data_IF_941335467028
#
_entry.id   IF_941335467028
#
_cell.length_a   1.000
_cell.length_b   1.000
_cell.length_c   1.000
_cell.angle_alpha   90.00
_cell.angle_beta   90.00
_cell.angle_gamma   90.00
#
_symmetry.space_group_name_H-M   'P 1'
#
loop_
_entity.id
_entity.type
_entity.pdbx_description
1 polymer ?
#
# COMPACT_ATOMS: atom_id res chain seq x y z
N UNK A 1 13.30 -0.97 16.63
CA UNK A 1 11.26 -0.60 16.02
C UNK A 1 11.20 -1.32 14.38
N UNK A 2 10.40 -1.86 13.97
CA UNK A 2 10.38 -1.66 12.48
C UNK A 2 9.99 -0.91 11.95
N UNK A 3 10.57 -0.55 10.48
CA UNK A 3 10.80 0.76 9.71
C UNK A 3 9.61 0.49 8.86
N UNK A 4 8.36 0.61 9.04
CA UNK A 4 7.30 1.12 7.97
C UNK A 4 6.74 1.90 7.16
N UNK A 5 7.14 2.60 6.25
CA UNK A 5 6.61 3.49 5.35
C UNK A 5 5.91 2.96 4.23
N UNK A 6 4.71 4.10 4.19
CA UNK A 6 3.92 3.97 3.15
C UNK A 6 3.92 5.24 2.04
N UNK A 7 4.35 5.41 0.78
CA UNK A 7 4.57 6.38 -0.41
C UNK A 7 3.16 6.30 -0.63
N UNK A 8 2.23 7.47 -0.51
CA UNK A 8 0.64 7.46 -0.84
C UNK A 8 0.62 9.18 -1.81
N UNK A 9 -0.50 9.39 -2.33
CA UNK A 9 -0.89 9.86 -2.56
C UNK A 9 -2.91 10.27 -2.12
N UNK A 10 -3.23 11.56 -1.70
CA UNK A 10 -4.81 12.17 -1.38
C UNK A 10 -5.59 11.71 -2.78
N UNK A 11 -6.69 11.55 -3.09
CA UNK A 11 -7.48 10.81 -4.12
C UNK A 11 -7.50 9.99 -5.32
N UNK A 12 -6.66 8.72 -4.66
CA UNK A 12 -6.25 7.61 -5.42
C UNK A 12 -6.40 6.32 -4.47
N UNK A 13 -5.96 5.30 -5.45
CA UNK A 13 -6.21 4.16 -4.32
C UNK A 13 -5.12 3.84 -3.73
N UNK A 14 -4.56 4.51 -3.17
CA UNK A 14 -3.21 4.76 -2.13
C UNK A 14 -3.84 4.83 -0.64
N UNK A 15 -5.17 5.69 -0.86
CA UNK A 15 -6.21 5.99 0.19
C UNK A 15 -6.50 4.59 1.04
N UNK A 16 -6.72 3.30 0.48
CA UNK A 16 -6.69 2.11 0.89
C UNK A 16 -6.32 1.72 2.20
N UNK A 17 -4.59 1.53 1.68
CA UNK A 17 -3.89 0.79 2.62
C UNK A 17 -3.56 1.57 3.79
N UNK A 18 -3.70 3.20 3.31
CA UNK A 18 -3.67 4.36 4.55
C UNK A 18 -4.52 4.65 5.57
N UNK A 19 -5.91 3.90 4.86
CA UNK A 19 -7.12 3.70 6.53
C UNK A 19 -6.70 2.23 6.61
N UNK A 20 -6.71 1.29 6.31
CA UNK A 20 -6.32 -0.20 6.57
C UNK A 20 -5.41 0.26 8.14
N UNK A 21 -4.08 0.79 8.05
CA UNK A 21 -2.89 1.18 8.62
C UNK A 21 -3.21 1.84 10.18
N UNK A 22 -4.16 2.90 9.26
CA UNK A 22 -4.79 4.07 10.67
C UNK A 22 -6.08 3.31 11.29
N UNK A 23 -7.05 2.19 10.93
CA UNK A 23 -7.95 1.92 11.56
C UNK A 23 -7.30 0.42 12.28
N UNK A 24 -6.44 0.02 11.56
CA UNK A 24 -5.68 -1.32 12.63
C UNK A 24 -4.62 -0.38 13.49
N UNK A 25 -4.42 0.75 13.65
CA UNK A 25 -3.35 0.92 14.68
C UNK A 25 -2.33 0.82 14.89
N UNK A 26 -1.35 0.75 13.09
CA UNK A 26 -0.17 0.46 13.28
C UNK A 26 0.42 1.25 12.84
N UNK A 27 1.79 1.59 13.36
CA UNK A 27 2.64 2.99 13.35
C UNK A 27 3.49 2.62 11.77
N UNK A 28 3.30 4.00 10.93
CA UNK A 28 3.77 3.72 9.72
C UNK A 28 4.09 5.47 9.58
N UNK A 29 5.44 5.48 8.58
CA UNK A 29 5.36 6.46 8.21
C UNK A 29 5.01 6.99 6.75
N UNK A 30 4.08 8.27 6.94
CA UNK A 30 3.63 8.50 5.53
C UNK A 30 4.36 9.44 4.77
N UNK A 31 4.36 9.22 3.78
CA UNK A 31 5.61 9.82 2.54
C UNK A 31 4.36 10.37 1.47
N UNK A 32 3.92 11.45 2.05
CA UNK A 32 3.25 12.16 0.45
C UNK A 32 3.49 12.71 -0.55
N UNK A 33 2.84 11.77 -1.77
CA UNK A 33 3.31 11.86 -3.00
C UNK A 33 2.49 12.89 -3.99
N UNK A 34 3.30 13.29 -4.71
CA UNK A 34 2.04 14.43 -5.66
C UNK A 34 2.46 14.25 -7.04
N UNK A 35 2.02 14.53 -8.24
CA UNK A 35 2.37 14.43 -9.65
C UNK A 35 3.01 15.47 -9.65
N UNK A 36 4.44 14.90 -10.52
CA UNK A 36 5.56 15.61 -11.33
C UNK A 36 5.11 15.96 -12.60
N UNK A 37 6.05 16.52 -13.38
CA UNK A 37 6.17 16.13 -14.93
C UNK A 37 7.09 15.21 -15.42
N UNK A 38 7.06 14.04 -14.36
CA UNK A 38 8.10 13.39 -14.96
C UNK A 38 7.73 11.62 -13.86
N UNK A 39 6.29 11.97 -13.31
CA UNK A 39 5.67 11.21 -12.72
C UNK A 39 5.92 11.56 -10.95
N UNK A 40 5.71 10.58 -10.05
CA UNK A 40 5.31 10.65 -8.87
C UNK A 40 6.57 11.47 -7.99
N UNK A 41 6.34 11.79 -6.69
CA UNK A 41 7.73 12.61 -6.45
C UNK A 41 6.97 12.94 -5.05
N UNK A 42 8.24 13.28 -3.79
CA UNK A 42 7.29 13.95 -2.52
C UNK A 42 7.05 14.73 -2.49
N UNK A 43 6.41 15.59 -1.73
CA UNK A 43 5.38 16.46 -1.98
C UNK A 43 6.59 17.96 -0.47
N UNK A 44 7.01 17.00 0.15
CA UNK A 44 7.78 17.79 1.29
C UNK A 44 9.22 17.74 0.34
N UNK A 45 9.70 17.74 -0.81
CA UNK A 45 10.69 17.74 -1.87
C UNK A 45 11.60 16.97 -1.33
N UNK A 46 11.76 15.41 0.08
CA UNK A 46 12.67 14.65 0.13
C UNK A 46 13.01 13.65 -0.83
N UNK A 47 12.08 13.43 -1.64
CA UNK A 47 12.46 12.06 -3.04
C UNK A 47 11.81 12.85 -4.14
N UNK A 48 12.73 12.89 -5.42
CA UNK A 48 12.55 13.56 -6.66
C UNK A 48 11.70 11.84 -7.40
N UNK A 49 11.09 12.12 -8.60
CA UNK A 49 10.72 11.20 -9.19
C UNK A 49 11.96 10.22 -9.86
N UNK A 50 13.17 10.26 -10.35
CA UNK A 50 14.26 9.78 -10.41
C UNK A 50 14.26 8.52 -9.00
N UNK A 51 14.61 9.09 -8.57
CA UNK A 51 14.97 8.27 -6.54
C UNK A 51 13.51 7.52 -6.45
N UNK A 52 12.46 7.86 -6.64
CA UNK A 52 11.17 7.17 -6.62
C UNK A 52 11.30 5.76 -7.37
N UNK A 53 11.25 6.13 -8.41
CA UNK A 53 11.93 5.09 -9.63
C UNK A 53 12.68 3.65 -8.62
N UNK A 54 13.66 4.48 -8.44
CA UNK A 54 14.47 2.95 -7.53
C UNK A 54 13.63 2.18 -6.51
N UNK A 55 12.51 2.82 -6.17
CA UNK A 55 12.32 2.14 -4.98
C UNK A 55 11.01 1.35 -5.47
N UNK A 56 10.06 2.19 -6.69
CA UNK A 56 8.94 1.72 -7.38
C UNK A 56 9.39 1.49 -8.95
N UNK A 57 9.32 1.00 -9.35
CA UNK A 57 10.06 0.62 -10.77
C UNK A 57 9.04 1.22 -12.11
N UNK A 58 7.99 0.75 -12.20
CA UNK A 58 6.73 1.63 -12.40
C UNK A 58 6.44 2.66 -12.32
N UNK A 59 6.86 3.18 -11.19
CA UNK A 59 6.40 4.43 -10.82
C UNK A 59 5.55 5.38 -10.09
N UNK A 60 4.50 4.43 -9.59
CA UNK A 60 3.11 4.45 -9.37
C UNK A 60 3.31 4.69 -7.87
N UNK A 61 1.76 5.29 -7.43
CA UNK A 61 1.81 4.83 -5.70
C UNK A 61 0.32 3.75 -5.73
N UNK A 62 0.40 3.34 -4.68
CA UNK A 62 0.93 3.35 -3.65
C UNK A 62 2.38 2.03 -3.35
N UNK A 63 3.44 2.26 -2.53
CA UNK A 63 4.41 2.00 -2.84
C UNK A 63 4.40 1.21 -1.07
N UNK A 64 4.78 0.31 -0.32
CA UNK A 64 5.18 0.23 1.06
C UNK A 64 6.05 -0.67 1.32
N UNK A 65 6.86 -0.21 2.28
CA UNK A 65 8.32 -0.26 2.80
C UNK A 65 8.13 -0.78 4.19
N UNK A 66 8.53 -2.18 4.14
CA UNK A 66 8.62 -2.91 5.24
C UNK A 66 10.13 -3.34 5.99
N UNK A 67 10.77 -2.62 7.06
CA UNK A 67 11.75 -3.34 7.24
C UNK A 67 13.25 -3.22 5.84
N UNK A 68 12.97 -2.34 4.84
CA UNK A 68 13.51 -2.27 3.74
C UNK A 68 13.07 -2.98 2.69
N UNK A 69 12.23 -3.45 2.84
CA UNK A 69 11.81 -4.67 1.77
C UNK A 69 10.60 -3.79 1.37
N UNK A 70 10.55 -3.75 -0.31
CA UNK A 70 9.37 -2.87 -0.88
C UNK A 70 8.37 -3.67 -1.64
N UNK A 71 7.06 -4.35 -0.88
CA UNK A 71 5.83 -4.18 -1.41
C UNK A 71 5.40 -3.05 -2.47
N UNK A 72 4.65 -3.47 -3.88
CA UNK A 72 4.02 -3.49 -4.73
C UNK A 72 2.69 -3.90 -5.35
N UNK A 73 1.58 -3.13 -5.35
CA UNK A 73 0.18 -4.27 -5.79
C UNK A 73 -1.04 -4.41 -4.82
N UNK A 74 -1.56 -3.18 -4.61
CA UNK A 74 -2.70 -3.10 -3.42
C UNK A 74 -3.30 -4.16 -3.38
N UNK A 75 -3.50 -5.30 -3.48
CA UNK A 75 -3.86 -6.51 -3.12
C UNK A 75 -2.90 -7.31 -2.19
N UNK A 76 -1.17 -6.92 -2.84
CA UNK A 76 -0.28 -7.44 -2.26
C UNK A 76 -0.22 -6.85 -0.85
N UNK A 77 0.03 -5.35 -0.96
CA UNK A 77 -0.15 -4.37 0.11
C UNK A 77 -1.62 -4.84 1.38
N UNK A 78 -2.61 -4.83 0.68
CA UNK A 78 -3.70 -4.84 1.36
C UNK A 78 -3.34 -6.73 2.48
N UNK A 79 -2.82 -7.47 1.77
CA UNK A 79 -2.81 -8.73 2.25
C UNK A 79 -1.77 -8.56 3.58
N UNK A 80 -0.69 -8.15 3.55
CA UNK A 80 0.71 -8.11 4.51
C UNK A 80 0.06 -7.10 5.55
N UNK A 81 -0.58 -6.31 5.68
CA UNK A 81 -0.88 -5.26 6.35
C UNK A 81 -2.32 -6.16 7.28
N UNK A 82 -3.29 -6.31 6.33
CA UNK A 82 -3.87 -7.28 6.97
C UNK A 82 -3.75 -8.74 7.64
N UNK A 83 -2.45 -9.21 7.17
CA UNK A 83 -2.03 -10.46 8.02
C UNK A 83 -0.79 -9.61 9.37
N UNK A 84 -0.94 -8.83 9.45
CA UNK A 84 0.13 -7.85 10.56
C UNK A 84 -0.86 -7.54 11.27
N UNK A 85 -2.27 -7.74 11.20
CA UNK A 85 -3.39 -7.33 12.76
C UNK A 85 -3.30 -8.31 13.44
N UNK A 86 -2.62 -8.12 14.55
CA UNK A 86 -2.65 -9.02 15.85
C UNK A 86 -3.74 -8.58 16.78
N UNK A 87 -5.32 -9.08 16.35
CA UNK A 87 -6.25 -9.23 16.28
C UNK A 87 -7.61 -9.45 16.20
N UNK A 88 -8.83 -9.26 16.78
CA UNK A 88 -10.05 -9.92 16.17
C UNK A 88 -10.59 -9.29 14.79
N UNK A 89 -9.80 -8.92 14.05
CA UNK A 89 -10.51 -8.34 12.42
C UNK A 89 -10.50 -9.17 11.80
N UNK A 90 -9.70 -10.09 11.63
CA UNK A 90 -9.81 -11.34 10.96
C UNK A 90 -10.44 -10.55 9.40
N UNK A 91 -9.66 -10.38 8.86
CA UNK A 91 -9.64 -9.07 7.25
C UNK A 91 -9.19 -10.21 6.53
N UNK A 92 -8.70 -11.22 6.60
CA UNK A 92 -8.18 -12.12 5.52
C UNK A 92 -9.32 -13.37 5.47
N UNK A 93 -10.24 -13.69 6.58
CA UNK A 93 -10.55 -15.00 7.24
C UNK A 93 -10.22 -16.13 7.67
N UNK A 94 -10.43 -16.81 8.70
CA UNK A 94 -10.23 -17.57 9.58
C UNK A 94 -9.94 -19.30 8.78
N UNK A 95 -10.50 -19.52 7.64
CA UNK A 95 -10.15 -20.26 6.51
C UNK A 95 -9.76 -19.99 5.29
N UNK A 96 -9.86 -21.33 4.29
CA UNK A 96 -9.17 -20.99 2.84
C UNK A 96 -10.28 -20.80 1.63
N UNK A 97 -11.29 -20.85 2.30
CA UNK A 97 -12.50 -20.20 1.74
C UNK A 97 -12.79 -19.05 1.61
N UNK A 98 -12.85 -18.21 3.45
CA UNK A 98 -13.00 -17.36 3.42
C UNK A 98 -11.43 -16.32 2.34
N UNK A 99 -10.20 -16.57 2.88
CA UNK A 99 -9.23 -16.34 2.13
C UNK A 99 -9.45 -16.27 0.63
N UNK A 100 -10.19 -17.13 -0.02
CA UNK A 100 -9.99 -17.52 -1.21
C UNK A 100 -11.07 -16.25 -1.86
N UNK A 101 -12.43 -16.10 -1.11
CA UNK A 101 -13.38 -14.46 -1.50
C UNK A 101 -12.59 -13.26 -1.25
N UNK A 102 -11.99 -13.28 0.17
CA UNK A 102 -11.07 -11.77 -0.17
C UNK A 102 -10.39 -12.02 -1.63
N UNK A 103 -9.63 -13.40 -1.86
CA UNK A 103 -8.59 -12.41 -2.85
C UNK A 103 -9.15 -12.43 -4.08
N UNK A 104 -10.50 -13.75 -4.12
CA UNK A 104 -10.91 -12.81 -5.53
C UNK A 104 -11.89 -11.64 -5.74
N UNK A 105 -12.13 -11.52 -4.51
CA UNK A 105 -12.45 -9.62 -4.71
C UNK A 105 -11.22 -8.30 -5.06
N UNK A 106 -10.08 -8.88 -4.46
CA UNK A 106 -8.84 -8.27 -4.47
C UNK A 106 -8.71 -8.10 -6.24
N UNK A 107 -8.69 -9.41 -6.85
CA UNK A 107 -8.38 -9.78 -8.13
C UNK A 107 -9.29 -8.95 -8.57
N UNK A 108 -10.35 -8.32 -8.61
CA UNK A 108 -11.39 -8.10 -9.66
C UNK A 108 -11.36 -6.63 -9.54
N UNK A 109 -11.41 -6.35 -7.98
CA UNK A 109 -11.10 -4.43 -7.92
C UNK A 109 -9.92 -4.31 -8.83
N UNK A 110 -8.82 -5.05 -8.79
CA UNK A 110 -7.05 -4.66 -9.26
C UNK A 110 -7.81 -4.78 -10.75
N UNK A 111 -7.73 -6.09 -10.91
CA UNK A 111 -8.10 -6.02 -12.36
C UNK A 111 -9.16 -5.52 -13.66
N UNK A 112 -10.12 -5.21 -13.09
CA UNK A 112 -11.40 -4.74 -13.77
C UNK A 112 -11.75 -3.39 -13.41
N UNK A 113 -11.64 -3.30 -11.89
CA UNK A 113 -12.50 -1.73 -11.38
C UNK A 113 -11.46 -0.83 -11.33
N UNK A 114 -10.42 -0.89 -11.20
CA UNK A 114 -9.41 0.14 -10.74
C UNK A 114 -8.18 -0.22 -11.94
N UNK A 115 -8.29 -1.09 -13.01
CA UNK A 115 -7.37 -1.23 -14.47
C UNK A 115 -7.20 0.08 -15.06
#
# INVERSE_FOLDING_TARGET
MSTLALYRANGVSSFIPHVLLKELMIPFTSVIMQPGPNGWEAADGSLNNTSYRNIHPQGYVPALQVDGVIITELPAIITYIASSSTGKANLLGNDKIERAKVAEWMAWLSGTVHA
#
